data_IF_230156256265
#
_entry.id   IF_230156256265
#
_cell.length_a   1.000
_cell.length_b   1.000
_cell.length_c   1.000
_cell.angle_alpha   90.00
_cell.angle_beta   90.00
_cell.angle_gamma   90.00
#
_symmetry.space_group_name_H-M   'P 1'
#
loop_
_entity.id
_entity.type
_entity.pdbx_description
1 polymer ?
#
# COMPACT_ATOMS: atom_id res chain seq x y z
N UNK A 1 3.69 0.25 -8.55
CA UNK A 1 3.06 0.30 -10.10
C UNK A 1 3.27 0.16 -11.43
N UNK A 2 2.67 -0.18 -11.97
CA UNK A 2 3.28 -0.09 -13.60
C UNK A 2 2.66 0.73 -14.23
N UNK A 3 3.24 2.00 -15.25
CA UNK A 3 2.84 3.17 -15.92
C UNK A 3 1.04 2.70 -16.02
N UNK A 4 0.75 1.54 -17.11
CA UNK A 4 -0.49 2.04 -17.35
C UNK A 4 -1.56 1.16 -16.09
N UNK A 5 -0.60 0.82 -15.32
CA UNK A 5 -1.75 0.64 -14.08
C UNK A 5 -2.23 2.03 -13.60
N UNK A 6 -1.32 2.87 -13.61
CA UNK A 6 -1.23 3.87 -12.87
C UNK A 6 -2.37 5.17 -13.59
N UNK A 7 -1.79 4.72 -15.15
CA UNK A 7 -2.87 5.60 -16.21
C UNK A 7 -4.76 5.24 -15.75
N UNK A 8 -4.61 3.71 -15.73
CA UNK A 8 -5.86 3.06 -15.73
C UNK A 8 -6.48 3.44 -14.40
N UNK A 9 -5.96 3.80 -13.15
CA UNK A 9 -6.34 3.99 -11.68
C UNK A 9 -6.99 5.48 -12.16
N UNK A 10 -6.14 6.34 -12.80
CA UNK A 10 -6.24 7.68 -12.67
C UNK A 10 -7.86 8.17 -13.53
N UNK A 11 -7.85 6.99 -14.65
CA UNK A 11 -9.30 7.21 -15.10
C UNK A 11 -10.22 6.63 -14.39
N UNK A 12 -10.50 5.63 -13.78
CA UNK A 12 -11.29 5.08 -13.40
C UNK A 12 -11.60 4.50 -12.03
N UNK A 13 -10.78 4.63 -10.85
CA UNK A 13 -10.62 4.09 -9.93
C UNK A 13 -11.03 5.25 -8.75
N UNK A 14 -12.15 5.07 -8.26
CA UNK A 14 -12.71 5.65 -7.01
C UNK A 14 -11.53 5.49 -5.65
N UNK A 15 -11.06 4.23 -5.71
CA UNK A 15 -9.64 3.95 -4.40
C UNK A 15 -8.54 3.18 -5.25
N UNK A 16 -7.76 3.07 -4.45
CA UNK A 16 -6.31 2.46 -5.24
C UNK A 16 -5.57 2.11 -3.94
N UNK A 17 -5.81 0.49 -3.80
CA UNK A 17 -5.08 -0.07 -2.99
C UNK A 17 -3.21 -0.44 -3.43
N UNK A 18 -2.33 0.18 -2.77
CA UNK A 18 -0.92 -0.30 -2.91
C UNK A 18 -0.16 -0.43 -2.14
N UNK A 19 0.84 -1.01 -2.53
CA UNK A 19 1.53 -2.14 -1.88
C UNK A 19 2.14 -1.07 -0.76
N UNK A 20 2.29 -1.86 0.68
CA UNK A 20 3.29 -1.19 1.34
C UNK A 20 4.98 -1.12 1.08
N UNK A 21 5.45 0.15 1.76
CA UNK A 21 6.90 1.04 0.96
C UNK A 21 7.47 1.90 1.56
N UNK A 22 8.20 2.93 1.63
CA UNK A 22 8.63 3.87 2.70
C UNK A 22 7.45 4.88 1.99
N UNK A 23 7.37 6.28 3.03
CA UNK A 23 6.47 7.31 2.90
C UNK A 23 6.77 7.83 1.64
N UNK A 24 7.92 8.03 1.28
CA UNK A 24 8.85 8.63 0.16
C UNK A 24 8.23 8.02 -0.95
N UNK A 25 8.05 6.43 -1.19
CA UNK A 25 7.65 5.82 -2.42
C UNK A 25 5.75 6.00 -2.02
N UNK A 26 5.42 6.38 -1.24
CA UNK A 26 3.86 6.51 -1.34
C UNK A 26 3.59 7.75 -2.05
N UNK A 27 4.46 8.93 -1.48
CA UNK A 27 3.89 10.22 -1.69
C UNK A 27 4.16 10.13 -3.40
N UNK A 28 5.44 9.66 -3.94
CA UNK A 28 5.36 9.87 -5.32
C UNK A 28 4.42 9.17 -6.01
N UNK A 29 3.61 7.78 -5.88
CA UNK A 29 2.48 7.33 -6.21
C UNK A 29 1.91 7.87 -6.31
N UNK A 30 1.15 8.81 -5.38
CA UNK A 30 -0.06 9.71 -5.00
C UNK A 30 0.63 11.00 -6.23
N UNK A 31 1.28 11.89 -6.29
CA UNK A 31 1.63 12.58 -6.73
C UNK A 31 1.37 12.56 -8.28
N UNK A 32 1.95 11.17 -8.85
CA UNK A 32 1.72 10.82 -10.36
C UNK A 32 0.31 10.75 -10.32
N UNK A 33 -0.10 9.52 -9.98
CA UNK A 33 -1.65 9.39 -9.93
C UNK A 33 -2.72 10.37 -10.30
N UNK A 34 -2.88 11.38 -9.26
CA UNK A 34 -2.64 12.68 -9.06
C UNK A 34 -2.65 13.66 -10.08
N UNK A 35 -1.71 13.54 -10.37
CA UNK A 35 -1.14 14.74 -11.43
C UNK A 35 -1.71 14.08 -13.20
N UNK A 36 -2.08 12.69 -12.87
CA UNK A 36 -2.91 11.92 -14.35
C UNK A 36 -3.82 12.69 -14.38
N UNK A 37 -4.90 12.81 -13.32
CA UNK A 37 -6.63 12.90 -13.34
C UNK A 37 -6.74 14.02 -13.56
N UNK A 38 -5.99 14.89 -13.14
CA UNK A 38 -5.86 16.43 -13.30
C UNK A 38 -5.93 16.73 -15.34
N UNK A 39 -4.90 16.34 -15.40
CA UNK A 39 -4.27 16.14 -17.19
C UNK A 39 -5.92 15.82 -18.07
N UNK A 40 -6.42 14.45 -17.34
CA UNK A 40 -7.62 14.35 -18.09
C UNK A 40 -9.28 15.08 -17.41
N UNK A 41 -8.90 15.76 -16.80
CA UNK A 41 -10.26 16.82 -16.41
C UNK A 41 -11.10 16.29 -15.33
N UNK A 42 -10.31 15.33 -14.60
CA UNK A 42 -10.73 14.61 -13.26
C UNK A 42 -10.25 14.91 -11.74
N UNK A 43 -11.16 15.36 -11.53
CA UNK A 43 -11.13 15.58 -10.02
C UNK A 43 -10.14 14.88 -8.88
N UNK A 44 -9.16 14.92 -8.80
CA UNK A 44 -8.35 14.74 -7.73
C UNK A 44 -8.90 13.97 -6.55
N UNK A 45 -9.83 14.75 -5.95
CA UNK A 45 -10.31 14.25 -4.74
C UNK A 45 -11.42 12.92 -5.21
N UNK A 46 -11.56 12.43 -5.68
CA UNK A 46 -12.54 11.64 -6.41
C UNK A 46 -11.94 10.09 -6.24
N UNK A 47 -10.61 10.21 -6.11
CA UNK A 47 -9.47 8.80 -5.94
C UNK A 47 -8.91 8.80 -4.49
N UNK A 48 -9.18 8.18 -4.04
CA UNK A 48 -8.59 7.89 -2.71
C UNK A 48 -7.55 6.72 -2.79
N UNK A 49 -6.65 6.89 -2.27
CA UNK A 49 -4.80 6.05 -2.01
C UNK A 49 -4.84 5.33 -0.61
N UNK A 50 -5.02 4.07 -0.84
CA UNK A 50 -5.32 3.34 0.72
C UNK A 50 -3.75 2.51 0.50
N UNK A 51 -2.34 2.54 1.30
CA UNK A 51 -1.70 1.88 1.28
C UNK A 51 -1.77 0.73 2.54
N UNK A 52 -1.33 -0.07 1.69
CA UNK A 52 -1.18 -1.28 2.72
C UNK A 52 -0.70 -1.35 3.78
N UNK A 53 -0.73 -1.29 5.26
CA UNK A 53 -0.41 -0.82 6.53
C UNK A 53 -0.74 -2.89 7.23
N UNK A 54 0.63 -3.35 7.90
CA UNK A 54 0.16 -4.03 9.01
C UNK A 54 0.58 -3.63 10.07
N UNK A 55 0.07 -3.38 11.43
CA UNK A 55 0.08 -2.49 12.72
C UNK A 55 -0.05 -3.90 13.84
N UNK A 56 1.01 -3.82 14.59
CA UNK A 56 1.16 -4.74 15.38
C UNK A 56 0.91 -3.54 17.11
N UNK A 57 -0.03 -4.00 18.12
CA UNK A 57 -0.41 -3.01 18.45
C UNK A 57 0.10 -3.34 20.08
N UNK A 58 1.01 -2.90 21.43
CA UNK A 58 1.11 -3.32 22.52
C UNK A 58 0.79 -2.00 23.45
N UNK A 59 0.81 -2.01 24.59
CA UNK A 59 1.03 -0.83 25.78
C UNK A 59 2.32 -0.87 26.23
N UNK A 60 3.54 -0.71 25.06
CA UNK A 60 4.58 -0.79 25.43
C UNK A 60 5.10 -0.89 24.17
N UNK A 61 5.69 -0.28 23.51
CA UNK A 61 6.85 -0.68 22.18
C UNK A 61 7.33 -2.59 22.53
N UNK A 62 7.94 -2.49 23.36
CA UNK A 62 8.36 -4.24 23.67
C UNK A 62 7.55 -5.00 23.68
N UNK A 63 5.79 -4.70 23.91
CA UNK A 63 5.01 -5.31 24.57
C UNK A 63 5.01 -5.91 22.21
N UNK A 64 4.73 -4.85 21.77
CA UNK A 64 4.45 -4.60 20.19
C UNK A 64 5.54 -5.67 19.94
N UNK A 65 6.63 -5.48 19.95
CA UNK A 65 7.75 -6.66 19.48
C UNK A 65 7.42 -7.85 19.32
N UNK A 66 7.08 -7.97 20.90
CA UNK A 66 7.02 -9.19 21.36
C UNK A 66 5.66 -10.07 20.52
N UNK A 67 4.60 -9.34 20.94
CA UNK A 67 3.65 -9.91 19.67
C UNK A 67 4.07 -10.10 17.75
N UNK A 68 4.82 -9.05 17.65
CA UNK A 68 5.60 -9.05 16.29
C UNK A 68 6.13 -10.44 16.17
N UNK A 69 7.15 -10.81 16.97
CA UNK A 69 8.03 -11.90 16.98
C UNK A 69 7.21 -13.88 17.15
N UNK A 70 6.27 -13.34 18.08
CA UNK A 70 5.31 -14.28 18.10
C UNK A 70 4.25 -14.64 17.02
N UNK A 71 3.92 -13.56 16.04
CA UNK A 71 3.44 -14.00 14.71
C UNK A 71 4.24 -14.74 13.91
N UNK A 72 5.41 -14.16 13.66
CA UNK A 72 6.33 -14.23 12.72
C UNK A 72 7.03 -15.71 12.96
N UNK A 73 6.79 -15.96 14.22
CA UNK A 73 7.27 -17.07 14.38
C UNK A 73 6.13 -18.70 13.80
N UNK A 74 4.88 -18.73 13.24
CA UNK A 74 3.80 -18.89 13.26
C UNK A 74 3.50 -18.93 11.32
N UNK A 75 4.63 -18.58 10.71
CA UNK A 75 4.93 -18.14 9.71
C UNK A 75 5.44 -19.68 8.83
N UNK A 76 4.35 -20.17 8.13
CA UNK A 76 4.53 -21.38 7.16
C UNK A 76 5.48 -21.36 5.91
N UNK A 77 6.70 -21.63 5.92
CA UNK A 77 7.87 -20.83 4.81
C UNK A 77 7.06 -21.51 3.68
N UNK A 78 6.80 -23.10 3.53
CA UNK A 78 6.35 -23.65 2.29
C UNK A 78 4.93 -22.66 1.32
N UNK A 79 4.10 -22.09 2.39
CA UNK A 79 3.17 -21.28 1.43
C UNK A 79 3.27 -20.07 1.42
N UNK A 80 4.32 -19.78 2.61
CA UNK A 80 4.68 -17.79 2.15
C UNK A 80 5.48 -17.80 0.93
N UNK A 81 6.65 -18.75 1.11
CA UNK A 81 7.94 -18.97 -0.76
C UNK A 81 6.79 -18.88 -1.89
N UNK A 82 5.55 -19.73 -1.99
CA UNK A 82 4.86 -20.11 -3.12
C UNK A 82 4.28 -18.67 -3.97
N UNK A 83 4.08 -17.70 -2.50
CA UNK A 83 3.19 -16.63 -2.58
C UNK A 83 3.65 -15.68 -3.11
N UNK A 84 5.44 -15.47 -3.13
CA UNK A 84 5.94 -14.64 -3.79
C UNK A 84 6.83 -14.87 -5.29
N UNK A 85 5.69 -14.29 -5.63
CA UNK A 85 4.93 -14.21 -7.00
C UNK A 85 5.44 -12.81 -7.81
#
# INVERSE_FOLDING_TARGET
>A
ASEDGKQLAAETAEAVFTGGGSLADGQKLYADIKGRMEKIGRDPEHLKILPGAFVVVGDSVDEAKEKRALLDSRVHYDSAIASLS
#
